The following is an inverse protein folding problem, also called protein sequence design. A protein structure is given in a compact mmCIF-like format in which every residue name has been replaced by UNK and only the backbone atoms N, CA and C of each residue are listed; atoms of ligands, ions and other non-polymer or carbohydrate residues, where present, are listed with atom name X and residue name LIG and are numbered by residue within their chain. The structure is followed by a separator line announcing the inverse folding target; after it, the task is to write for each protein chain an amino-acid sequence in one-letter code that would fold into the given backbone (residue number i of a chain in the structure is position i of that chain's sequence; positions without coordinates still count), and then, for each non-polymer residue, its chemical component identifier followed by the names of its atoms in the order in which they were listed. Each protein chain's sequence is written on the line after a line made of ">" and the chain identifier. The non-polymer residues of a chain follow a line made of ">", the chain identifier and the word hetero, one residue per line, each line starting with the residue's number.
data_IF_620188201540
#
_entry.id   IF_620188201540
#
_cell.length_a   1.000
_cell.length_b   1.000
_cell.length_c   1.000
_cell.angle_alpha   90.00
_cell.angle_beta   90.00
_cell.angle_gamma   90.00
#
_symmetry.space_group_name_H-M   'P 1'
#
loop_
_entity.id
_entity.type
_entity.pdbx_description
1 polymer ?
#
# COMPACT_ATOMS: atom_id res chain seq x y z
N UNK A 1 15.96 -22.88 -23.18
CA UNK A 1 14.82 -23.06 -22.80
C UNK A 1 15.84 -22.35 -21.41
N UNK A 2 16.05 -21.26 -21.37
CA UNK A 2 16.51 -20.82 -19.83
C UNK A 2 15.75 -20.65 -18.86
N UNK A 3 15.69 -21.23 -17.56
CA UNK A 3 15.03 -21.42 -16.49
C UNK A 3 14.60 -19.92 -16.27
N UNK A 4 13.12 -19.62 -16.01
CA UNK A 4 13.17 -18.13 -14.85
C UNK A 4 13.74 -18.19 -14.17
N UNK A 5 14.54 -16.97 -14.18
CA UNK A 5 15.30 -16.87 -12.64
C UNK A 5 14.11 -16.19 -11.50
N UNK A 6 14.74 -16.96 -10.55
CA UNK A 6 14.06 -16.69 -9.19
C UNK A 6 13.93 -15.12 -8.56
N UNK A 7 12.61 -14.75 -8.58
CA UNK A 7 11.53 -13.05 -7.86
C UNK A 7 13.35 -12.77 -7.12
N UNK A 8 13.50 -13.44 -5.98
CA UNK A 8 15.09 -13.28 -5.37
C UNK A 8 16.28 -12.47 -5.68
N UNK A 9 16.56 -13.20 -7.04
CA UNK A 9 17.53 -12.72 -7.90
C UNK A 9 17.38 -11.42 -8.50
N UNK A 10 16.23 -11.00 -8.82
CA UNK A 10 15.49 -9.83 -9.27
C UNK A 10 15.57 -8.48 -8.57
N UNK A 11 15.56 -9.13 -7.44
CA UNK A 11 15.12 -8.20 -6.19
C UNK A 11 16.92 -7.45 -5.60
N UNK A 12 17.73 -8.58 -5.74
CA UNK A 12 19.30 -8.85 -5.49
C UNK A 12 19.67 -7.69 -6.55
N UNK A 13 19.00 -7.19 -7.51
CA UNK A 13 19.81 -6.36 -8.47
C UNK A 13 19.16 -4.80 -8.34
N UNK A 14 18.64 -4.92 -7.30
CA UNK A 14 17.68 -2.97 -7.80
C UNK A 14 18.39 -2.31 -6.45
N UNK A 15 18.84 -2.73 -5.43
CA UNK A 15 19.50 -1.92 -4.01
C UNK A 15 21.29 -1.89 -4.76
N UNK A 16 21.49 -0.46 -4.79
CA UNK A 16 22.93 -0.76 -4.87
C UNK A 16 23.71 -0.74 -3.44
N UNK A 17 24.98 -1.41 -3.71
CA UNK A 17 25.83 -1.42 -2.04
C UNK A 17 25.78 -0.24 -1.70
N UNK A 18 25.47 -0.42 -0.02
CA UNK A 18 25.40 1.12 0.87
C UNK A 18 26.54 1.82 0.46
N UNK A 19 26.66 3.02 -0.55
CA UNK A 19 27.13 4.08 -0.49
C UNK A 19 27.39 4.35 0.69
N UNK A 20 28.81 4.22 1.45
CA UNK A 20 29.31 4.69 2.54
C UNK A 20 28.78 6.38 2.61
N UNK A 21 28.36 6.73 3.12
CA UNK A 21 28.23 8.44 3.76
C UNK A 21 29.45 8.55 4.45
N UNK A 22 29.85 9.75 3.55
CA UNK A 22 31.54 9.95 4.40
C UNK A 22 31.17 11.56 5.35
N UNK A 23 31.30 10.72 6.41
CA UNK A 23 31.42 11.18 7.64
C UNK A 23 31.45 12.90 7.54
N UNK A 24 30.49 13.34 7.48
CA UNK A 24 30.76 15.03 8.48
C UNK A 24 30.76 14.52 9.69
N UNK A 25 31.75 15.25 10.36
CA UNK A 25 32.66 15.73 11.39
C UNK A 25 31.58 16.28 12.50
N UNK A 26 31.14 16.15 13.48
CA UNK A 26 30.24 17.07 14.17
C UNK A 26 31.16 18.49 14.86
N UNK A 27 32.09 18.70 14.36
CA UNK A 27 33.06 19.87 15.04
C UNK A 27 32.53 21.00 14.31
N UNK A 28 31.68 21.25 12.58
CA UNK A 28 31.39 22.21 11.67
C UNK A 28 30.58 23.01 12.16
N UNK A 29 29.33 22.14 13.09
CA UNK A 29 28.27 23.35 13.70
C UNK A 29 28.12 24.46 14.68
N UNK A 30 29.23 24.32 15.04
CA UNK A 30 29.53 25.76 16.26
C UNK A 30 30.45 26.46 16.58
N UNK A 31 30.08 27.44 15.57
CA UNK A 31 30.39 28.53 14.88
C UNK A 31 29.47 29.37 14.33
N UNK A 32 28.86 29.76 14.60
CA UNK A 32 27.97 31.49 14.20
C UNK A 32 26.52 31.36 14.34
N UNK A 33 25.85 32.33 15.63
CA UNK A 33 25.64 33.29 16.17
C UNK A 33 25.88 33.31 17.55
N UNK A 34 26.27 34.52 18.19
CA UNK A 34 26.26 35.53 18.73
C UNK A 34 25.46 36.55 18.95
N UNK A 35 23.69 36.88 19.47
CA UNK A 35 23.68 37.98 19.38
C UNK A 35 22.34 37.99 20.19
N UNK A 36 22.36 38.10 21.64
CA UNK A 36 21.14 39.26 22.32
C UNK A 36 20.15 38.46 22.72
N UNK A 37 19.94 37.82 23.90
CA UNK A 37 19.72 39.13 24.78
C UNK A 37 18.25 38.21 25.62
N UNK A 38 17.35 37.97 26.95
CA UNK A 38 16.71 38.63 27.78
C UNK A 38 16.44 37.18 28.87
N UNK A 39 17.49 37.07 29.81
CA UNK A 39 16.86 36.45 31.16
C UNK A 39 15.62 36.49 31.86
N UNK A 40 14.93 35.21 32.10
CA UNK A 40 13.90 35.12 33.34
C UNK A 40 14.33 34.02 34.02
N UNK A 41 14.81 34.36 34.95
CA UNK A 41 14.64 32.91 36.04
C UNK A 41 13.63 33.14 36.73
N UNK A 42 13.50 31.77 37.16
CA UNK A 42 12.58 31.38 38.27
C UNK A 42 13.07 29.64 39.30
N UNK A 43 13.84 29.86 39.88
CA UNK A 43 14.14 29.14 40.83
C UNK A 43 12.85 28.56 41.41
N UNK A 44 13.33 27.46 41.99
CA UNK A 44 12.12 26.97 42.88
C UNK A 44 11.61 25.82 43.17
N UNK A 45 11.18 24.40 43.01
CA UNK A 45 11.61 23.60 44.49
C UNK A 45 11.93 22.35 44.59
N UNK A 46 13.09 22.20 45.42
CA UNK A 46 13.84 20.69 45.87
C UNK A 46 13.17 20.20 46.99
N UNK A 47 12.81 19.18 47.09
CA UNK A 47 12.75 17.90 48.31
C UNK A 47 11.73 17.44 48.61
N UNK A 48 12.05 16.49 48.58
CA UNK A 48 11.23 15.05 49.72
C UNK A 48 11.84 13.81 49.48
N UNK A 49 13.00 13.90 49.84
CA UNK A 49 13.64 12.09 50.57
C UNK A 49 12.74 11.46 51.56
N UNK A 50 12.25 10.41 51.23
CA UNK A 50 11.83 9.01 52.41
C UNK A 50 11.93 7.92 51.49
N UNK A 51 12.80 6.91 51.72
CA UNK A 51 13.11 6.11 51.80
C UNK A 51 12.28 4.72 52.20
N UNK A 52 12.93 3.41 51.48
CA UNK A 52 12.90 2.39 52.63
C UNK A 52 11.40 1.20 51.80
N UNK A 53 12.26 0.21 51.67
CA UNK A 53 11.58 -1.22 51.42
C UNK A 53 11.83 -1.82 50.13
N UNK A 54 12.84 -2.79 49.59
CA UNK A 54 13.08 -3.72 49.08
C UNK A 54 12.10 -4.59 49.38
N UNK A 55 11.14 -5.10 48.56
CA UNK A 55 10.10 -6.47 48.53
C UNK A 55 9.96 -6.84 47.40
N UNK A 56 10.93 -7.88 46.51
CA UNK A 56 11.07 -8.64 45.47
C UNK A 56 9.43 -9.32 45.11
N UNK A 57 8.87 -8.70 44.09
CA UNK A 57 8.15 -9.23 43.68
C UNK A 57 8.13 -9.24 41.89
N UNK A 58 8.72 -10.46 41.50
CA UNK A 58 8.74 -10.89 40.28
C UNK A 58 7.44 -11.09 39.04
N UNK A 59 7.00 -9.59 39.73
CA UNK A 59 5.42 -9.53 38.89
C UNK A 59 6.20 -9.84 37.14
N UNK A 60 6.20 -10.58 36.52
CA UNK A 60 6.00 -10.78 35.07
C UNK A 60 4.92 -9.91 34.44
N UNK A 61 4.59 -8.46 34.85
CA UNK A 61 3.32 -7.80 33.73
C UNK A 61 4.35 -7.76 32.89
N UNK A 62 4.07 -8.00 31.90
CA UNK A 62 4.09 -8.38 30.02
C UNK A 62 4.57 -6.32 29.95
N UNK A 63 5.48 -6.10 29.44
CA UNK A 63 5.13 -4.67 29.17
C UNK A 63 4.52 -4.14 27.92
N UNK A 64 4.09 -2.84 28.30
CA UNK A 64 3.16 -2.34 26.93
C UNK A 64 4.10 -2.78 25.90
N UNK A 65 3.28 -3.43 24.81
CA UNK A 65 3.69 -2.99 23.20
C UNK A 65 3.38 -2.01 22.45
N UNK A 66 4.21 -1.38 22.41
CA UNK A 66 3.55 0.59 21.54
C UNK A 66 3.51 0.03 19.52
N UNK A 67 1.88 0.40 19.12
CA UNK A 67 1.87 -0.08 17.68
C UNK A 67 1.49 1.15 17.30
N UNK A 68 2.21 1.38 15.50
CA UNK A 68 1.94 2.45 15.41
C UNK A 68 0.65 1.97 13.89
N UNK A 69 -0.08 2.62 13.88
CA UNK A 69 -1.28 2.38 12.48
C UNK A 69 -1.53 3.76 11.56
N UNK A 70 -1.26 3.26 10.54
CA UNK A 70 -1.96 4.09 9.56
C UNK A 70 -3.49 3.89 9.22
N UNK A 71 -4.08 2.85 9.74
CA UNK A 71 -5.37 2.89 9.74
C UNK A 71 -6.29 3.49 10.49
N UNK A 72 -6.64 4.66 9.76
CA UNK A 72 -6.72 5.82 10.60
C UNK A 72 -8.33 6.20 9.93
N UNK A 73 -9.07 5.47 8.72
CA UNK A 73 -10.24 5.33 8.76
C UNK A 73 -11.54 4.28 9.84
N UNK A 74 -12.47 4.94 9.87
CA UNK A 74 -13.60 4.31 10.77
C UNK A 74 -13.41 2.58 10.93
N UNK A 75 -13.50 1.98 9.89
CA UNK A 75 -13.56 0.54 9.12
C UNK A 75 -12.36 -0.23 9.85
N UNK A 76 -10.95 0.49 9.02
CA UNK A 76 -10.11 -0.51 9.40
C UNK A 76 -9.48 -0.04 10.67
N UNK A 77 -9.89 0.98 11.17
CA UNK A 77 -9.34 1.36 12.69
C UNK A 77 -10.34 0.33 13.65
N UNK A 78 -11.43 0.42 13.87
CA UNK A 78 -12.26 -0.68 14.81
C UNK A 78 -11.62 -1.89 14.38
N UNK A 79 -11.91 -2.22 13.22
CA UNK A 79 -11.04 -3.68 12.72
C UNK A 79 -9.66 -4.18 13.61
N UNK A 80 -8.90 -2.99 13.53
CA UNK A 80 -7.29 -3.59 13.98
C UNK A 80 -7.95 -3.24 15.42
N UNK A 81 -8.79 -2.79 16.41
CA UNK A 81 -8.87 -2.47 18.00
C UNK A 81 -9.27 -3.87 18.02
N UNK A 82 -10.43 -4.65 17.62
CA UNK A 82 -11.17 -5.65 17.94
C UNK A 82 -9.73 -6.91 17.88
N UNK A 83 -9.15 -6.66 16.85
CA UNK A 83 -8.01 -8.04 16.31
C UNK A 83 -7.40 -7.66 17.96
N UNK A 84 -6.88 -6.60 17.85
CA UNK A 84 -5.92 -5.78 18.78
C UNK A 84 -6.22 -6.92 20.84
N UNK A 85 -7.41 -6.19 20.92
CA UNK A 85 -8.26 -6.65 22.09
C UNK A 85 -8.65 -8.21 21.97
N UNK A 86 -8.45 -8.96 20.69
CA UNK A 86 -8.50 -10.76 21.00
C UNK A 86 -7.17 -11.35 21.48
N UNK A 87 -5.73 -10.23 21.12
CA UNK A 87 -4.90 -10.62 21.37
C UNK A 87 -4.56 -10.89 22.69
N UNK A 88 -4.80 -9.85 23.71
CA UNK A 88 -4.61 -10.46 25.02
C UNK A 88 -3.55 -9.75 25.66
N UNK A 89 -3.12 -9.10 24.48
CA UNK A 89 -1.68 -8.32 24.73
C UNK A 89 -1.74 -6.48 25.44
N UNK A 90 -0.94 -6.36 26.13
CA UNK A 90 -1.83 -5.29 26.62
C UNK A 90 -0.50 -3.75 25.28
N UNK A 91 -1.63 -3.35 24.61
CA UNK A 91 -1.36 -2.55 23.80
C UNK A 91 -1.32 -1.31 23.41
N UNK A 92 -0.18 -0.13 23.10
CA UNK A 92 -0.71 1.07 22.79
C UNK A 92 -0.60 1.37 21.83
N UNK A 93 -1.88 2.04 20.79
CA UNK A 93 -1.80 2.29 19.82
C UNK A 93 -1.76 4.01 19.59
N UNK A 94 -0.87 3.75 18.43
CA UNK A 94 -0.58 5.60 17.64
C UNK A 94 -1.31 5.24 16.61
N UNK A 95 -2.07 6.08 16.57
CA UNK A 95 -2.93 6.12 15.02
C UNK A 95 -2.95 7.14 14.61
N UNK A 96 -1.89 7.49 13.11
CA UNK A 96 -1.57 8.87 12.45
C UNK A 96 -2.61 8.24 11.02
N UNK A 97 -3.15 9.65 10.43
CA UNK A 97 -3.88 9.66 9.63
C UNK A 97 -2.79 8.86 7.99
N UNK A 98 -3.71 8.42 7.25
CA UNK A 98 -3.21 7.04 6.47
C UNK A 98 -2.22 7.57 5.17
N UNK A 99 -1.93 9.13 4.81
CA UNK A 99 -1.35 9.47 4.27
C UNK A 99 -0.11 10.28 4.44
N UNK A 100 -0.10 10.86 6.07
CA UNK A 100 0.44 11.54 6.74
C UNK A 100 1.61 11.13 7.26
N UNK A 101 1.34 9.30 7.41
CA UNK A 101 2.26 8.22 8.01
C UNK A 101 3.13 7.90 6.91
N UNK A 102 2.27 7.81 5.67
CA UNK A 102 3.11 7.90 4.65
C UNK A 102 4.42 8.44 4.01
N UNK A 103 4.09 9.47 3.83
CA UNK A 103 4.77 10.89 3.79
C UNK A 103 6.26 10.76 4.71
N UNK A 104 5.77 10.56 5.81
CA UNK A 104 6.31 11.06 7.48
C UNK A 104 7.18 9.58 7.59
N UNK A 105 7.12 8.07 6.91
CA UNK A 105 7.68 6.92 7.80
C UNK A 105 8.74 6.70 7.86
N UNK A 106 9.77 7.86 6.78
CA UNK A 106 11.47 8.11 6.78
C UNK A 106 11.79 8.80 8.39
N UNK A 107 11.09 9.88 8.77
CA UNK A 107 11.49 10.60 9.60
C UNK A 107 10.95 9.65 10.86
N UNK A 108 9.55 9.12 11.00
CA UNK A 108 8.98 8.11 12.03
C UNK A 108 10.03 7.08 12.33
N UNK A 109 10.64 5.89 11.47
CA UNK A 109 11.62 5.07 11.54
C UNK A 109 13.42 5.32 12.34
N UNK A 110 13.20 6.29 11.91
CA UNK A 110 14.98 7.04 11.92
C UNK A 110 14.65 7.87 13.48
N UNK A 111 13.79 8.07 14.01
CA UNK A 111 13.09 9.03 15.23
C UNK A 111 13.19 7.73 16.24
N UNK A 112 11.81 7.68 16.76
CA UNK A 112 11.41 7.10 18.17
C UNK A 112 10.17 6.24 17.54
N UNK A 113 10.10 5.54 16.50
CA UNK A 113 9.09 4.79 16.04
C UNK A 113 8.40 3.74 17.33
N UNK A 114 7.22 3.10 16.78
CA UNK A 114 6.45 2.17 17.62
C UNK A 114 7.20 0.79 17.84
N UNK A 115 6.81 -0.07 18.72
CA UNK A 115 7.92 -1.28 18.55
C UNK A 115 7.23 -2.18 17.23
N UNK A 116 5.91 -2.41 16.94
CA UNK A 116 5.21 -2.34 15.09
C UNK A 116 4.69 -1.46 15.11
N UNK A 117 4.42 -1.31 13.60
CA UNK A 117 3.99 -0.49 12.77
C UNK A 117 3.51 -1.44 11.72
N UNK A 118 1.97 -0.59 11.08
CA UNK A 118 1.61 -0.99 9.51
C UNK A 118 1.98 -0.78 8.62
N UNK A 119 2.44 -1.20 7.51
CA UNK A 119 3.18 -1.25 6.45
C UNK A 119 2.83 -2.05 5.38
N UNK A 120 3.16 -1.96 4.09
CA UNK A 120 2.96 -3.05 2.74
C UNK A 120 4.00 -3.70 2.60
N UNK A 121 3.84 -4.99 1.73
CA UNK A 121 4.84 -6.05 1.39
C UNK A 121 5.58 -5.39 0.59
N UNK A 122 6.88 -6.22 -0.31
CA UNK A 122 7.59 -5.96 -1.44
C UNK A 122 8.28 -4.91 -1.38
N UNK A 123 8.79 -3.70 -1.84
CA UNK A 123 10.16 -3.10 -1.99
C UNK A 123 9.68 -1.98 -0.95
N UNK A 124 8.88 -1.59 -0.74
CA UNK A 124 8.55 -0.47 0.83
C UNK A 124 9.08 -1.69 1.65
N UNK A 125 8.59 -2.82 2.12
CA UNK A 125 9.07 -3.17 2.82
C UNK A 125 11.09 -3.23 3.15
N UNK A 126 11.72 -3.71 1.75
CA UNK A 126 12.66 -4.17 1.33
C UNK A 126 13.45 -3.00 1.58
N UNK A 127 13.36 -1.79 1.49
CA UNK A 127 14.11 -0.45 1.45
C UNK A 127 14.32 -0.31 2.56
N UNK A 128 13.36 -0.39 3.56
CA UNK A 128 13.64 0.01 5.33
C UNK A 128 14.37 -1.43 5.52
N UNK A 129 14.05 -2.58 5.35
CA UNK A 129 15.14 -3.36 6.12
C UNK A 129 16.73 -3.39 5.43
N UNK A 130 16.96 -2.92 4.32
CA UNK A 130 18.32 -2.60 3.76
C UNK A 130 18.98 -1.42 4.18
N UNK A 131 18.09 -0.58 5.12
CA UNK A 131 18.84 0.54 5.77
C UNK A 131 18.93 0.54 7.28
N UNK A 132 18.77 -1.19 7.88
CA UNK A 132 18.49 -1.44 8.87
C UNK A 132 17.61 -0.76 9.88
N UNK A 133 16.33 -0.31 9.64
CA UNK A 133 15.35 0.60 9.81
C UNK A 133 14.04 -0.35 10.61
N UNK A 134 14.69 -1.98 9.66
CA UNK A 134 13.06 -3.04 10.10
C UNK A 134 13.74 -3.85 10.61
N UNK A 135 13.45 -4.63 11.89
CA UNK A 135 13.80 -5.70 12.41
C UNK A 135 13.61 -7.25 12.13
N UNK A 136 14.46 -8.20 12.29
CA UNK A 136 14.37 -9.24 11.50
C UNK A 136 13.37 -10.38 12.17
N UNK A 137 12.08 -10.63 11.65
CA UNK A 137 11.47 -11.61 12.39
C UNK A 137 11.59 -13.09 11.72
N UNK A 138 12.90 -13.73 11.08
CA UNK A 138 12.50 -15.20 10.71
C UNK A 138 12.20 -15.95 11.55
N UNK A 139 12.34 -15.71 12.63
CA UNK A 139 11.86 -16.69 14.29
C UNK A 139 10.52 -16.63 14.30
N UNK A 140 9.76 -15.31 13.74
CA UNK A 140 7.77 -15.37 13.81
C UNK A 140 7.80 -16.03 12.47
N UNK A 141 8.30 -16.08 11.50
CA UNK A 141 8.41 -16.50 10.54
C UNK A 141 8.00 -18.30 10.87
N UNK A 142 8.87 -18.92 11.20
CA UNK A 142 9.03 -20.36 11.41
C UNK A 142 7.59 -20.87 12.51
N UNK A 143 7.00 -20.22 13.24
CA UNK A 143 5.43 -20.36 14.08
C UNK A 143 4.60 -20.04 13.26
N UNK A 144 4.40 -18.92 12.19
CA UNK A 144 2.88 -18.91 11.21
C UNK A 144 3.11 -20.29 10.82
N UNK A 145 1.99 -20.41 10.29
CA UNK A 145 1.09 -21.09 9.70
C UNK A 145 0.22 -20.65 8.29
N UNK A 146 -0.28 -21.41 7.10
CA UNK A 146 -0.97 -20.50 6.47
C UNK A 146 -0.40 -19.87 5.35
N UNK A 147 0.38 -19.45 5.56
CA UNK A 147 1.40 -18.39 4.43
C UNK A 147 2.00 -18.88 3.43
N UNK A 148 1.64 -18.58 1.96
CA UNK A 148 2.48 -19.42 1.15
C UNK A 148 3.61 -18.78 0.46
N UNK A 149 4.51 -19.83 -0.10
CA UNK A 149 5.57 -19.29 -0.72
C UNK A 149 5.63 -17.98 -1.28
N UNK A 150 4.56 -17.50 -2.02
CA UNK A 150 4.85 -16.42 -2.41
C UNK A 150 4.45 -14.96 -1.15
N UNK A 151 3.48 -15.35 -0.56
CA UNK A 151 3.46 -14.40 0.66
C UNK A 151 4.87 -13.98 1.67
N UNK A 152 5.44 -15.17 1.69
CA UNK A 152 7.06 -15.56 2.05
C UNK A 152 7.75 -14.81 1.73
N UNK A 153 8.12 -14.78 0.29
CA UNK A 153 8.98 -14.03 -0.63
C UNK A 153 8.50 -12.70 -0.93
N UNK A 154 7.35 -12.03 -0.74
CA UNK A 154 7.02 -10.65 -0.42
C UNK A 154 7.51 -10.07 1.02
N UNK A 155 7.61 -10.61 1.75
CA UNK A 155 7.80 -10.62 3.26
C UNK A 155 9.67 -10.63 3.49
N UNK A 156 10.37 -11.33 2.48
CA UNK A 156 11.54 -11.31 2.66
C UNK A 156 12.49 -10.53 2.05
N UNK A 157 13.63 -10.17 2.71
CA UNK A 157 14.64 -8.88 2.62
C UNK A 157 15.39 -9.18 1.31
N UNK A 158 16.53 -8.22 0.80
CA UNK A 158 17.57 -9.06 0.25
C UNK A 158 18.81 -9.34 0.04
N UNK A 159 18.73 -9.98 2.47
CA UNK A 159 19.71 -10.70 2.85
C UNK A 159 18.96 -12.10 2.95
N UNK A 160 17.70 -12.45 2.90
CA UNK A 160 16.75 -13.89 2.81
C UNK A 160 16.22 -13.95 3.46
N UNK A 161 16.14 -12.74 4.86
CA UNK A 161 15.70 -12.44 6.10
C UNK A 161 13.99 -11.94 5.81
N UNK A 162 13.11 -12.29 7.20
CA UNK A 162 12.13 -12.07 6.98
C UNK A 162 11.62 -11.02 7.66
N UNK A 163 10.90 -9.47 7.24
CA UNK A 163 10.74 -8.16 7.82
C UNK A 163 9.20 -7.86 7.99
N UNK A 164 8.05 -8.90 7.46
CA UNK A 164 7.17 -8.07 7.42
C UNK A 164 5.97 -9.69 7.83
N UNK A 165 5.00 -9.21 8.35
CA UNK A 165 4.09 -10.73 8.93
C UNK A 165 2.62 -9.60 7.93
N UNK A 166 2.41 -10.54 6.72
CA UNK A 166 1.36 -10.03 5.76
C UNK A 166 -0.13 -10.37 6.95
N UNK A 167 -1.35 -9.95 6.62
CA UNK A 167 -2.60 -9.82 7.43
C UNK A 167 -3.34 -9.76 6.42
N UNK A 168 -3.36 -9.15 5.35
CA UNK A 168 -4.59 -8.86 4.48
C UNK A 168 -4.20 -8.56 2.87
N UNK A 169 -5.04 -9.09 1.90
CA UNK A 169 -5.14 -8.91 0.77
C UNK A 169 -6.14 -8.00 -0.15
N UNK A 170 -6.34 -7.15 -1.29
CA UNK A 170 -7.47 -6.94 -1.80
C UNK A 170 -7.57 -7.12 -3.27
N UNK A 171 -7.87 -7.14 -4.32
CA UNK A 171 -7.93 -6.79 -5.75
C UNK A 171 -7.65 -5.26 -6.04
N UNK A 172 -7.13 -5.30 -6.84
CA UNK A 172 -7.27 -3.65 -7.43
C UNK A 172 -7.62 -3.89 -8.90
N UNK A 173 -9.19 -3.53 -8.71
CA UNK A 173 -10.46 -3.75 -9.85
C UNK A 173 -11.63 -2.41 -10.52
N UNK A 174 -12.30 -3.08 -11.27
CA UNK A 174 -13.19 -1.93 -11.53
C UNK A 174 -14.54 -1.96 -10.65
N UNK A 175 -14.78 -1.62 -9.49
CA UNK A 175 -15.96 -1.70 -8.62
C UNK A 175 -16.96 -0.84 -8.84
N UNK A 176 -18.44 -1.59 -9.26
CA UNK A 176 -19.19 -0.55 -9.34
C UNK A 176 -20.49 -1.30 -8.17
N UNK A 177 -21.92 -0.57 -8.32
CA UNK A 177 -22.97 -0.75 -7.34
C UNK A 177 -24.17 -2.12 -8.60
N UNK A 178 -24.01 -3.20 -8.03
CA UNK A 178 -24.96 -3.93 -8.90
C UNK A 178 -25.97 -3.22 -9.37
N UNK A 179 -27.14 -3.08 -7.89
CA UNK A 179 -28.70 -2.34 -7.99
C UNK A 179 -28.53 -0.93 -9.44
N UNK A 180 -27.64 -0.38 -9.46
CA UNK A 180 -27.33 0.92 -10.63
C UNK A 180 -27.60 0.12 -12.16
N UNK A 181 -26.30 -0.82 -12.22
CA UNK A 181 -26.28 -1.66 -13.59
C UNK A 181 -26.99 -2.17 -13.55
N UNK A 182 -27.67 -2.89 -13.07
CA UNK A 182 -29.23 -3.67 -13.33
C UNK A 182 -30.16 -2.61 -13.58
N UNK A 183 -30.45 -1.79 -12.56
CA UNK A 183 -31.44 -0.54 -13.21
C UNK A 183 -31.30 0.09 -14.41
N UNK A 184 -29.81 0.10 -15.00
CA UNK A 184 -29.79 0.73 -16.54
C UNK A 184 -29.71 -0.45 -17.33
N UNK A 185 -29.61 -1.48 -17.36
CA UNK A 185 -28.79 -2.54 -18.27
C UNK A 185 -27.28 -2.34 -18.49
N UNK A 186 -26.17 -1.87 -17.60
CA UNK A 186 -24.86 -1.87 -17.98
C UNK A 186 -24.82 -3.51 -17.37
N UNK A 187 -23.49 -3.96 -18.35
CA UNK A 187 -22.92 -5.25 -18.57
C UNK A 187 -21.34 -4.95 -18.33
N UNK A 188 -20.59 -5.69 -17.64
CA UNK A 188 -18.91 -5.75 -17.65
C UNK A 188 -18.70 -5.87 -18.84
N UNK A 189 -17.76 -4.61 -19.59
CA UNK A 189 -16.77 -5.07 -20.24
C UNK A 189 -15.94 -5.27 -20.64
N UNK A 190 -15.81 -6.44 -21.39
CA UNK A 190 -14.53 -7.44 -21.67
C UNK A 190 -12.98 -6.70 -22.36
N UNK A 191 -13.87 -5.45 -23.58
CA UNK A 191 -12.17 -4.97 -24.09
C UNK A 191 -12.61 -3.20 -23.47
N UNK A 192 -11.20 -2.85 -23.81
CA UNK A 192 -11.33 -0.72 -24.02
C UNK A 192 -12.39 -0.28 -24.46
N UNK A 193 -12.46 -1.18 -26.02
CA UNK A 193 -13.78 -0.66 -26.91
C UNK A 193 -14.93 -0.56 -26.18
N UNK A 194 -15.45 -1.75 -25.25
CA UNK A 194 -16.55 -1.78 -24.50
C UNK A 194 -16.79 -1.01 -23.77
N UNK A 195 -15.29 -0.80 -22.96
CA UNK A 195 -15.50 0.02 -21.80
C UNK A 195 -15.84 1.56 -21.97
N UNK A 196 -14.93 1.98 -23.17
CA UNK A 196 -15.40 3.57 -23.91
C UNK A 196 -16.94 3.74 -24.58
N UNK A 197 -17.43 2.38 -24.81
CA UNK A 197 -18.61 2.43 -25.19
C UNK A 197 -19.66 2.86 -24.18
N UNK A 198 -19.39 1.91 -23.03
CA UNK A 198 -19.94 1.94 -21.60
C UNK A 198 -20.04 3.33 -21.01
N UNK A 199 -18.69 3.34 -20.97
CA UNK A 199 -18.46 5.13 -20.35
C UNK A 199 -19.37 6.23 -21.65
N UNK A 200 -19.75 6.44 -22.09
CA UNK A 200 -20.07 7.03 -23.34
C UNK A 200 -21.57 6.94 -23.29
N UNK A 201 -22.29 5.45 -22.60
CA UNK A 201 -23.26 5.38 -22.05
C UNK A 201 -23.90 6.37 -20.82
N UNK A 202 -23.28 6.01 -19.93
CA UNK A 202 -22.93 6.32 -18.62
C UNK A 202 -22.48 8.09 -18.56
N UNK A 203 -22.24 8.78 -19.62
CA UNK A 203 -22.36 10.49 -19.61
C UNK A 203 -23.43 10.48 -20.36
N UNK A 204 -23.92 9.74 -20.82
CA UNK A 204 -25.21 10.28 -21.68
C UNK A 204 -26.86 10.42 -20.33
N UNK A 205 -26.57 9.32 -19.41
CA UNK A 205 -27.78 9.04 -18.48
C UNK A 205 -27.28 9.88 -17.29
N UNK A 206 -26.10 10.49 -17.44
CA UNK A 206 -26.05 11.57 -16.79
C UNK A 206 -24.89 11.09 -15.27
N UNK A 207 -24.86 10.03 -15.33
CA UNK A 207 -23.69 9.73 -14.49
C UNK A 207 -22.33 9.96 -14.88
N UNK A 208 -21.16 10.26 -14.07
CA UNK A 208 -19.30 10.40 -13.77
C UNK A 208 -19.36 8.74 -14.70
N UNK A 209 -18.62 8.58 -15.58
CA UNK A 209 -18.46 7.06 -15.94
C UNK A 209 -17.63 6.41 -14.73
N UNK A 210 -16.46 7.25 -14.69
CA UNK A 210 -15.34 6.53 -13.78
C UNK A 210 -14.99 7.51 -12.52
N UNK A 211 -15.59 6.99 -11.23
CA UNK A 211 -15.17 7.98 -10.17
C UNK A 211 -13.49 7.96 -9.94
N UNK A 212 -13.29 9.04 -9.68
CA UNK A 212 -11.41 9.43 -9.94
C UNK A 212 -11.24 10.44 -9.01
N UNK A 213 -9.95 10.21 -8.20
CA UNK A 213 -9.31 11.04 -7.66
C UNK A 213 -7.90 10.71 -7.39
N UNK A 214 -7.36 12.22 -7.17
CA UNK A 214 -5.35 11.64 -7.22
C UNK A 214 -5.04 12.75 -6.29
N UNK A 215 -5.82 13.31 -5.55
CA UNK A 215 -5.27 14.67 -4.49
C UNK A 215 -3.97 14.20 -3.49
N UNK A 216 -3.81 12.41 -3.60
CA UNK A 216 -2.64 12.32 -2.56
C UNK A 216 -1.43 10.98 -3.85
N UNK A 217 -2.16 11.03 -5.13
CA UNK A 217 -0.82 10.66 -5.82
C UNK A 217 -0.88 9.35 -6.09
N UNK A 218 -1.39 8.77 -5.38
CA UNK A 218 -1.41 6.98 -5.49
C UNK A 218 -2.53 6.75 -6.19
N UNK A 219 -3.68 6.62 -6.42
CA UNK A 219 -4.90 6.13 -7.58
C UNK A 219 -4.67 6.41 -8.45
N UNK A 220 -3.89 7.39 -9.05
CA UNK A 220 -3.55 7.31 -9.91
C UNK A 220 -1.98 5.98 -10.71
N UNK A 221 -1.11 5.82 -9.96
CA UNK A 221 -0.17 4.77 -9.96
C UNK A 221 -1.33 3.29 -10.65
N UNK A 222 -2.20 3.24 -9.91
CA UNK A 222 -2.90 2.24 -10.06
C UNK A 222 -3.95 1.94 -11.34
N UNK A 223 -4.03 3.35 -11.64
CA UNK A 223 -4.53 3.31 -13.30
C UNK A 223 -3.37 2.79 -14.15
N UNK A 224 -2.46 3.71 -13.99
CA UNK A 224 -0.82 3.19 -15.14
C UNK A 224 -0.65 1.66 -14.81
N UNK A 225 -0.84 1.48 -13.98
CA UNK A 225 -0.60 -0.33 -13.88
C UNK A 225 -1.57 -1.45 -14.81
N UNK A 226 -2.83 -1.02 -13.98
CA UNK A 226 -3.93 -1.66 -15.07
C UNK A 226 -3.22 -1.62 -16.63
N UNK A 227 -3.32 -0.15 -17.04
CA UNK A 227 -3.22 -0.24 -18.41
C UNK A 227 -2.10 -0.45 -19.09
N UNK A 228 -0.60 -0.23 -17.98
CA UNK A 228 1.00 -0.88 -18.45
C UNK A 228 0.66 -2.51 -18.42
N UNK A 229 0.15 -3.17 -17.59
CA UNK A 229 -0.44 -4.67 -17.86
C UNK A 229 -1.11 -5.35 -18.47
N UNK A 230 -2.36 -4.40 -19.07
CA UNK A 230 -2.77 -4.93 -20.67
C UNK A 230 -2.45 -4.34 -21.28
N UNK A 231 -1.49 -3.72 -21.63
CA UNK A 231 -0.92 -3.44 -22.64
C UNK A 231 0.49 -4.12 -23.23
N UNK A 232 1.17 -4.21 -22.23
CA UNK A 232 2.17 -4.47 -22.34
C UNK A 232 3.11 -6.35 -21.36
N UNK A 233 1.61 -6.83 -20.55
CA UNK A 233 1.88 -7.64 -19.63
C UNK A 233 2.79 -7.73 -18.60
N UNK A 234 2.77 -8.75 -17.50
CA UNK A 234 3.34 -9.12 -16.63
C UNK A 234 4.61 -8.25 -16.46
N UNK A 235 5.69 -9.26 -17.27
CA UNK A 235 7.01 -9.11 -17.37
C UNK A 235 7.65 -7.86 -17.56
N UNK A 236 6.94 -7.52 -19.02
CA UNK A 236 7.75 -6.09 -18.88
C UNK A 236 7.33 -4.97 -17.92
N UNK A 237 6.02 -4.58 -17.40
CA UNK A 237 5.45 -3.99 -16.25
C UNK A 237 6.59 -4.27 -15.20
N UNK A 238 7.03 -5.37 -14.48
CA UNK A 238 7.92 -5.79 -13.49
C UNK A 238 9.58 -5.25 -13.48
N UNK A 239 9.51 -5.49 -15.25
CA UNK A 239 11.14 -5.17 -15.80
C UNK A 239 11.09 -3.45 -15.48
N UNK A 240 9.83 -2.67 -16.04
CA UNK A 240 9.88 -1.40 -15.88
C UNK A 240 9.99 -1.05 -14.43
N UNK A 241 9.37 -1.45 -13.43
CA UNK A 241 9.02 -0.85 -12.17
C UNK A 241 10.49 -1.22 -11.82
N UNK A 242 10.89 -2.38 -12.20
CA UNK A 242 12.82 -2.34 -11.57
C UNK A 242 13.90 -1.68 -12.21
N UNK A 243 12.94 -0.51 -12.99
CA UNK A 243 14.40 0.12 -13.99
C UNK A 243 14.92 -0.23 -15.13
N UNK A 244 14.52 -1.70 -15.01
CA UNK A 244 15.56 -2.59 -16.72
C UNK A 244 14.74 -1.84 -17.60
N UNK A 245 13.49 -1.11 -17.80
CA UNK A 245 12.94 -1.03 -19.05
C UNK A 245 13.28 1.06 -19.59
N UNK A 246 13.17 1.36 -20.60
CA UNK A 246 13.10 2.62 -20.46
C UNK A 246 11.20 3.15 -20.17
N UNK A 247 11.63 4.23 -19.29
CA UNK A 247 10.01 4.91 -19.10
C UNK A 247 9.82 5.97 -20.15
N UNK A 248 10.65 5.81 -21.43
CA UNK A 248 10.54 7.05 -22.74
C UNK A 248 10.14 5.86 -23.98
N UNK A 249 10.25 4.43 -23.68
CA UNK A 249 9.73 3.64 -24.89
C UNK A 249 8.64 3.80 -25.26
N UNK A 250 8.27 3.38 -26.23
CA UNK A 250 7.34 3.60 -27.44
C UNK A 250 6.17 2.80 -26.33
N UNK A 251 6.40 1.22 -25.56
CA UNK A 251 5.29 0.70 -24.97
C UNK A 251 4.87 1.49 -23.41
N UNK A 252 5.82 2.35 -23.15
CA UNK A 252 5.17 3.49 -22.28
C UNK A 252 4.66 4.41 -22.60
N UNK A 253 5.01 5.29 -23.89
CA UNK A 253 4.24 6.01 -24.49
C UNK A 253 2.64 5.41 -25.08
N UNK A 254 2.20 4.22 -25.43
CA UNK A 254 1.30 3.48 -25.45
C UNK A 254 0.52 3.61 -24.23
N UNK A 255 0.90 3.18 -23.02
CA UNK A 255 0.04 3.48 -22.19
C UNK A 255 -0.65 4.86 -21.56
N UNK A 256 0.36 5.48 -21.73
CA UNK A 256 -0.38 7.21 -22.02
C UNK A 256 -1.22 7.66 -22.28
N UNK A 257 -0.89 7.15 -23.73
CA UNK A 257 -2.28 7.40 -25.02
C UNK A 257 -3.48 6.83 -24.62
N UNK A 258 -3.26 5.89 -24.55
CA UNK A 258 -4.70 5.38 -23.69
C UNK A 258 -5.41 5.73 -23.25
N UNK A 259 -4.22 5.76 -22.13
CA UNK A 259 -4.75 6.24 -20.81
C UNK A 259 -5.87 8.22 -20.79
N UNK A 260 -5.08 8.76 -22.08
CA UNK A 260 -5.03 10.44 -22.18
C UNK A 260 -6.73 9.98 -22.97
N UNK A 261 -7.20 8.68 -23.43
CA UNK A 261 -8.64 8.33 -24.40
C UNK A 261 -9.14 8.00 -23.31
N UNK A 262 -8.98 7.62 -22.11
CA UNK A 262 -10.08 7.45 -20.82
C UNK A 262 -10.09 8.79 -19.77
N UNK A 263 -9.33 9.82 -20.12
CA UNK A 263 -9.41 10.91 -19.25
C UNK A 263 -11.03 11.55 -19.28
N UNK A 264 -11.38 11.84 -20.83
CA UNK A 264 -12.79 12.28 -20.89
C UNK A 264 -14.01 12.06 -20.10
N UNK A 265 -13.59 10.35 -19.43
CA UNK A 265 -14.51 9.98 -18.36
C UNK A 265 -14.36 9.92 -17.36
N UNK A 266 -13.31 10.37 -16.70
CA UNK A 266 -12.31 10.71 -15.09
C UNK A 266 -13.71 11.73 -14.49
N UNK A 267 -13.95 11.37 -13.49
CA UNK A 267 -14.09 12.30 -12.77
C UNK A 267 -13.07 13.68 -12.66
N UNK A 268 -13.93 15.16 -12.88
CA UNK A 268 -13.31 16.07 -12.79
C UNK A 268 -12.58 16.40 -11.39
N UNK A 269 -11.97 17.64 -11.57
CA UNK A 269 -11.34 18.00 -10.51
C UNK A 269 -10.22 17.28 -9.56
N UNK A 270 -9.60 16.02 -10.12
CA UNK A 270 -9.65 14.72 -9.25
C UNK A 270 -8.15 14.92 -8.37
N UNK A 271 -7.60 15.92 -8.83
CA UNK A 271 -5.93 16.26 -8.38
C UNK A 271 -6.50 16.83 -7.26
N UNK A 272 -7.43 17.46 -6.95
CA UNK A 272 -8.42 17.90 -5.65
C UNK A 272 -8.60 17.20 -4.51
N UNK A 273 -9.19 16.60 -4.67
CA UNK A 273 -10.27 15.37 -4.67
C UNK A 273 -9.47 14.27 -4.01
N UNK A 274 -9.94 13.71 -2.87
CA UNK A 274 -9.67 12.22 -1.84
C UNK A 274 -10.30 11.26 -2.22
N UNK A 275 -9.46 10.30 -2.72
CA UNK A 275 -10.10 8.67 -3.07
C UNK A 275 -11.54 8.65 -2.07
N UNK A 276 -11.44 8.89 -0.94
CA UNK A 276 -13.16 8.76 -0.11
C UNK A 276 -14.13 9.44 -0.79
N UNK A 277 -14.13 10.54 -1.30
CA UNK A 277 -14.86 11.29 -1.95
C UNK A 277 -15.39 10.92 -3.40
N UNK A 278 -13.95 10.32 -3.89
CA UNK A 278 -14.74 9.66 -4.96
C UNK A 278 -15.70 8.05 -4.85
N UNK A 279 -15.30 7.27 -3.98
CA UNK A 279 -16.05 6.66 -3.48
C UNK A 279 -17.21 6.68 -3.02
N UNK A 280 -17.35 7.84 -2.21
CA UNK A 280 -18.78 8.23 -2.01
C UNK A 280 -19.68 8.75 -3.30
N UNK A 281 -19.15 9.16 -4.17
CA UNK A 281 -19.73 9.20 -5.88
C UNK A 281 -20.47 8.28 -5.89
N UNK A 282 -19.67 7.14 -5.85
CA UNK A 282 -19.81 5.59 -5.91
C UNK A 282 -21.32 5.12 -5.33
N UNK A 283 -20.87 5.52 -4.19
CA UNK A 283 -21.94 4.68 -3.30
C UNK A 283 -23.29 5.39 -2.97
N UNK A 284 -23.47 7.05 -3.59
CA UNK A 284 -24.21 7.74 -4.04
C UNK A 284 -24.82 7.44 -5.53
N UNK A 285 -24.62 6.55 -6.32
CA UNK A 285 -24.90 6.30 -7.77
C UNK A 285 -24.84 7.87 -8.42
N UNK A 286 -24.09 8.34 -8.53
CA UNK A 286 -23.48 9.18 -8.98
C UNK A 286 -22.53 9.19 -9.91
N UNK A 287 -21.61 8.18 -9.24
CA UNK A 287 -20.80 7.59 -10.68
C UNK A 287 -21.18 6.55 -10.71
N UNK A 288 -20.45 5.79 -12.26
CA UNK A 288 -21.27 4.37 -12.78
C UNK A 288 -19.82 3.35 -12.26
N UNK A 289 -18.63 3.61 -12.21
CA UNK A 289 -17.79 2.59 -11.93
C UNK A 289 -16.76 3.30 -11.11
N UNK A 290 -15.83 2.37 -10.10
CA UNK A 290 -14.23 3.34 -9.89
C UNK A 290 -13.42 1.92 -10.10
N UNK A 291 -12.42 2.50 -10.71
CA UNK A 291 -11.02 1.47 -10.45
C UNK A 291 -10.32 1.83 -9.10
N UNK A 292 -10.51 0.81 -8.13
CA UNK A 292 -9.44 0.90 -6.82
C UNK A 292 -9.34 -0.86 -5.95
N UNK A 293 -8.79 -0.35 -5.12
CA UNK A 293 -9.17 -1.76 -4.26
C UNK A 293 -10.08 -1.98 -3.59
N UNK A 294 -10.50 -3.25 -3.11
CA UNK A 294 -11.81 -3.77 -2.76
C UNK A 294 -11.92 -2.69 -0.95
N UNK A 295 -11.02 -2.60 -0.91
CA UNK A 295 -11.46 -1.62 0.70
C UNK A 295 -12.50 -0.18 0.02
N UNK A 296 -12.75 0.27 -1.25
CA UNK A 296 -13.58 0.90 -1.99
C UNK A 296 -14.79 0.95 -1.05
N UNK A 297 -15.69 -0.26 -0.87
CA UNK A 297 -16.34 -0.89 0.51
C UNK A 297 -16.29 0.15 1.76
N UNK A 298 -15.61 0.70 2.18
CA UNK A 298 -15.21 1.08 4.07
C UNK A 298 -15.59 2.38 4.04
N UNK A 299 -16.00 3.01 2.28
CA UNK A 299 -16.95 3.76 2.35
C UNK A 299 -18.67 3.65 2.08
N UNK A 300 -19.05 2.26 2.04
CA UNK A 300 -20.09 2.31 2.30
C UNK A 300 -20.64 1.83 3.36
N UNK A 301 -22.10 2.25 3.99
CA UNK A 301 -22.93 1.53 5.27
C UNK A 301 -23.09 -0.13 4.84
N UNK A 302 -22.44 -0.31 6.02
CA UNK A 302 -22.63 -1.97 6.05
C UNK A 302 -23.54 -2.76 5.33
N UNK A 303 -25.08 -2.32 5.43
CA UNK A 303 -26.04 -2.65 4.94
C UNK A 303 -26.05 -2.27 3.39
N UNK A 304 -25.29 -1.89 3.12
CA UNK A 304 -24.85 -1.14 1.35
C UNK A 304 -23.92 -2.29 0.56
N UNK A 305 -22.96 -2.62 1.07
CA UNK A 305 -21.71 -3.28 0.42
C UNK A 305 -21.87 -4.22 0.07
N UNK A 306 -22.92 -4.98 0.43
CA UNK A 306 -23.17 -6.43 -0.60
C UNK A 306 -23.88 -6.08 -1.78
N UNK A 307 -23.85 -4.90 -2.12
CA UNK A 307 -24.85 -3.95 -3.74
C UNK A 307 -22.80 -3.75 -4.54
N UNK A 308 -22.30 -3.84 -3.62
CA UNK A 308 -21.24 -3.98 -4.79
C UNK A 308 -20.56 -5.45 -5.38
N UNK A 309 -20.09 -4.71 -6.24
CA UNK A 309 -19.61 -6.23 -6.99
C UNK A 309 -18.44 -5.17 -8.09
N UNK A 310 -17.06 -6.06 -8.55
CA UNK A 310 -16.57 -5.91 -9.57
C UNK A 310 -16.00 -6.62 -10.48
N UNK A 311 -15.27 -6.28 -11.52
CA UNK A 311 -14.67 -7.27 -12.60
C UNK A 311 -12.99 -6.49 -12.95
N UNK A 312 -12.79 -7.33 -13.65
CA UNK A 312 -11.37 -7.37 -13.77
C UNK A 312 -11.18 -5.87 -15.09
N UNK A 313 -10.10 -5.33 -14.92
CA UNK A 313 -10.21 -4.15 -16.06
C UNK A 313 -9.79 -5.10 -17.38
N UNK A 314 -10.53 -4.33 -18.41
CA UNK A 314 -10.93 -5.03 -19.79
C UNK A 314 -9.43 -5.32 -20.16
N UNK A 315 -9.51 -6.28 -21.53
CA UNK A 315 -8.56 -6.67 -22.28
C UNK A 315 -8.22 -5.09 -23.04
N UNK A 316 -7.12 -5.05 -23.57
CA UNK A 316 -6.35 -4.28 -24.16
C UNK A 316 -5.53 -4.66 -25.86
N UNK A 317 -4.87 -5.76 -25.10
CA UNK A 317 -4.16 -6.37 -26.43
C UNK A 317 -4.69 -8.05 -26.09
N UNK A 318 -5.25 -8.25 -27.29
CA UNK A 318 -5.65 -9.91 -26.94
C UNK A 318 -4.76 -10.86 -27.05
N UNK A 319 -3.09 -10.48 -26.99
CA UNK A 319 -1.53 -11.42 -26.66
C UNK A 319 -1.54 -11.64 -25.68
N UNK A 320 -1.83 -10.67 -24.82
CA UNK A 320 -1.43 -10.46 -23.35
C UNK A 320 -3.05 -10.91 -22.07
N UNK A 321 -4.15 -10.34 -23.06
CA UNK A 321 -5.26 -11.17 -21.79
C UNK A 321 -5.47 -9.81 -20.54
N UNK A 322 -5.92 -10.58 -19.80
CA UNK A 322 -6.31 -10.51 -18.46
C UNK A 322 -5.17 -11.25 -17.10
N UNK A 323 -4.89 -12.40 -17.78
CA UNK A 323 -4.42 -13.29 -16.83
C UNK A 323 -3.11 -12.63 -15.48
N UNK A 324 -2.82 -11.40 -15.79
CA UNK A 324 -2.20 -10.61 -14.81
C UNK A 324 -2.92 -9.68 -13.85
N UNK A 325 -3.04 -9.69 -12.67
CA UNK A 325 -3.74 -8.63 -12.10
C UNK A 325 -3.03 -7.83 -10.63
N UNK A 326 -3.13 -6.71 -9.98
CA UNK A 326 -3.25 -6.36 -9.13
C UNK A 326 -3.52 -6.90 -7.69
N UNK A 327 -2.79 -7.24 -7.15
CA UNK A 327 -3.27 -7.87 -5.60
C UNK A 327 -2.02 -7.57 -4.34
N UNK A 328 -2.22 -6.32 -3.86
CA UNK A 328 -1.65 -5.48 -2.70
C UNK A 328 -1.93 -6.35 -1.60
N UNK A 329 -0.81 -6.29 -0.79
CA UNK A 329 -0.51 -7.02 0.48
C UNK A 329 -0.37 -6.39 1.81
N UNK A 330 -0.89 -6.22 2.44
CA UNK A 330 -0.96 -5.14 3.56
C UNK A 330 -0.68 -6.10 4.97
N UNK A 331 0.17 -5.47 6.12
CA UNK A 331 0.54 -6.05 7.33
C UNK A 331 1.66 -5.10 8.06
N UNK A 332 2.13 -5.83 8.74
CA UNK A 332 3.21 -4.97 10.01
C UNK A 332 3.77 -5.74 9.80
N UNK A 333 5.31 -4.40 10.23
CA UNK A 333 6.90 -4.63 10.54
C UNK A 333 6.78 -4.63 11.78
N UNK A 334 8.12 -4.81 12.47
CA UNK A 334 8.78 -4.55 13.82
C UNK A 334 9.91 -3.64 13.44
N UNK A 335 9.86 -2.59 14.12
CA UNK A 335 11.21 -1.73 14.48
C UNK A 335 12.31 -2.39 14.11
N UNK A 336 14.02 -1.79 14.50
CA UNK A 336 14.89 -2.74 14.23
C UNK A 336 15.56 -2.70 15.79
N UNK A 337 15.24 -2.04 16.57
CA UNK A 337 15.35 -2.07 18.02
C UNK A 337 13.72 -1.85 19.00
N UNK A 338 13.53 -2.68 18.59
CA UNK A 338 12.31 -1.89 19.71
C UNK A 338 12.36 -2.64 21.21
N UNK A 339 11.72 -1.56 21.96
CA UNK A 339 11.36 -1.20 23.04
C UNK A 339 11.33 -2.47 24.34
N UNK A 340 10.59 -3.08 23.70
CA UNK A 340 10.05 -4.58 23.83
C UNK A 340 9.77 -5.80 22.84
N UNK A 341 10.88 -5.77 22.95
CA UNK A 341 11.12 -7.21 21.52
C UNK A 341 10.44 -8.48 22.29
N UNK A 342 10.18 -8.90 22.91
CA UNK A 342 9.67 -10.21 23.26
C UNK A 342 8.27 -10.14 23.29
N UNK A 343 7.29 -8.56 23.61
CA UNK A 343 5.70 -8.10 23.24
C UNK A 343 5.74 -8.03 22.00
N UNK A 344 6.55 -7.56 20.75
CA UNK A 344 6.38 -7.34 19.99
C UNK A 344 6.76 -8.37 18.72
N UNK A 345 7.48 -9.21 19.23
CA UNK A 345 7.48 -10.57 18.62
C UNK A 345 6.31 -11.49 18.79
N UNK A 346 5.43 -11.18 20.32
CA UNK A 346 4.49 -11.74 20.41
C UNK A 346 3.13 -11.16 19.67
N UNK A 347 2.92 -9.92 19.60
CA UNK A 347 2.29 -9.37 18.85
C UNK A 347 2.20 -9.89 17.36
N UNK A 348 3.14 -9.89 16.49
CA UNK A 348 3.94 -10.27 15.35
C UNK A 348 2.88 -12.05 15.21
N UNK A 349 3.51 -12.47 16.30
CA UNK A 349 2.97 -14.40 16.07
C UNK A 349 1.61 -13.99 16.10
N UNK A 350 1.12 -13.21 16.96
CA UNK A 350 -0.83 -13.35 16.91
C UNK A 350 -1.16 -11.99 15.91
N UNK A 351 -0.92 -11.92 14.72
CA UNK A 351 -1.31 -11.09 13.85
C UNK A 351 -1.05 -11.52 12.56
N UNK A 352 -0.23 -12.82 12.90
CA UNK A 352 0.00 -13.65 11.54
C UNK A 352 -0.54 -15.08 11.83
N UNK A 353 -1.77 -14.89 12.70
CA UNK A 353 -2.45 -16.21 12.87
C UNK A 353 -3.72 -16.53 12.00
N UNK A 354 -4.87 -17.19 11.93
CA UNK A 354 -6.06 -17.55 11.14
C UNK A 354 -7.38 -16.53 11.84
N UNK A 355 -6.91 -16.60 13.50
CA UNK A 355 -7.32 -15.92 14.47
C UNK A 355 -7.74 -14.34 13.90
N UNK A 356 -6.11 -13.72 14.35
CA UNK A 356 -6.27 -12.46 14.27
C UNK A 356 -7.09 -11.91 13.32
N UNK A 357 -6.65 -12.67 11.88
CA UNK A 357 -7.43 -12.15 10.46
C UNK A 357 -8.78 -12.44 10.93
N UNK A 358 -9.66 -13.48 11.47
CA UNK A 358 -10.68 -13.41 11.00
C UNK A 358 -11.54 -13.02 12.47
N UNK A 359 -11.25 -12.32 13.33
CA UNK A 359 -11.70 -11.05 13.80
C UNK A 359 -11.40 -9.93 13.34
N UNK A 360 -10.58 -9.11 12.79
CA UNK A 360 -10.55 -8.18 11.70
C UNK A 360 -11.50 -8.00 11.11
N UNK A 361 -11.49 -9.18 10.07
CA UNK A 361 -12.18 -9.67 8.79
C UNK A 361 -13.73 -9.25 9.05
N UNK A 362 -14.20 -9.79 10.37
CA UNK A 362 -15.66 -9.74 10.70
C UNK A 362 -16.02 -8.43 10.75
N UNK A 363 -14.84 -7.72 11.37
CA UNK A 363 -15.21 -6.17 11.62
C UNK A 363 -14.91 -5.18 10.09
N UNK A 364 -14.14 -6.23 9.38
CA UNK A 364 -13.80 -5.37 8.03
C UNK A 364 -14.06 -6.35 6.84
N UNK A 365 -15.16 -6.51 5.91
CA UNK A 365 -15.27 -7.29 5.36
C UNK A 365 -15.07 -6.60 3.88
N UNK A 366 -14.23 -5.59 3.38
CA UNK A 366 -13.97 -4.83 2.67
C UNK A 366 -12.19 -5.41 2.30
N UNK A 367 -11.30 -6.35 2.92
CA UNK A 367 -10.25 -6.97 2.41
C UNK A 367 -10.91 -8.30 2.46
N UNK A 368 -9.61 -9.43 1.89
CA UNK A 368 -9.33 -10.80 2.21
C UNK A 368 -8.37 -10.98 3.64
N UNK A 369 -8.31 -12.21 4.04
CA UNK A 369 -7.15 -12.65 4.89
C UNK A 369 -5.85 -12.95 4.19
N UNK A 370 -4.25 -12.90 4.33
CA UNK A 370 -3.69 -13.56 3.64
C UNK A 370 -3.45 -14.59 3.69
N UNK A 371 -3.53 -15.21 5.16
CA UNK A 371 -3.48 -16.81 5.43
C UNK A 371 -4.38 -17.72 4.62
N UNK A 372 -4.60 -19.05 4.19
CA UNK A 372 -5.09 -20.06 3.56
C UNK A 372 -5.80 -20.59 4.42
N UNK A 373 -5.49 -20.63 5.50
CA UNK A 373 -5.99 -21.17 7.17
C UNK A 373 -7.07 -19.86 7.77
N UNK A 374 -7.11 -19.04 7.07
CA UNK A 374 -8.88 -17.72 7.28
C UNK A 374 -10.21 -18.77 7.19
N UNK A 375 -10.81 -18.44 7.95
CA UNK A 375 -11.95 -18.87 8.26
C UNK A 375 -12.79 -18.09 7.18
N UNK A 376 -12.98 -18.67 6.05
CA UNK A 376 -13.96 -18.22 4.57
C UNK A 376 -15.50 -18.48 4.86
N UNK A 377 -16.03 -18.60 5.87
CA UNK A 377 -17.39 -19.42 5.74
C UNK A 377 -18.22 -18.30 5.97
N UNK A 378 -17.45 -17.49 6.62
CA UNK A 378 -18.44 -15.99 6.57
C UNK A 378 -18.12 -14.70 5.63
N UNK A 379 -17.71 -15.27 4.73
CA UNK A 379 -16.89 -14.18 3.81
C UNK A 379 -18.39 -13.53 3.15
N UNK A 380 -18.05 -12.63 2.73
CA UNK A 380 -19.48 -12.12 1.59
C UNK A 380 -19.18 -12.50 0.29
N UNK A 381 -20.06 -12.31 -0.46
CA UNK A 381 -20.43 -13.07 -1.89
C UNK A 381 -18.94 -11.95 -2.71
N UNK A 382 -18.76 -10.61 -2.16
CA UNK A 382 -17.71 -9.48 -2.43
C UNK A 382 -16.49 -10.89 -2.67
N UNK A 383 -16.29 -10.75 -1.19
CA UNK A 383 -14.76 -11.53 -0.85
C UNK A 383 -14.61 -12.78 -0.99
N UNK A 384 -15.44 -13.62 -1.55
CA UNK A 384 -15.75 -15.44 -1.90
C UNK A 384 -15.02 -14.74 -3.24
N UNK A 385 -15.58 -13.84 -3.93
CA UNK A 385 -15.54 -13.68 -5.42
C UNK A 385 -14.16 -13.12 -5.69
N UNK A 386 -12.99 -12.55 -4.57
CA UNK A 386 -11.85 -11.73 -4.95
C UNK A 386 -10.54 -12.78 -4.39
N UNK A 387 -11.31 -13.88 -3.26
CA UNK A 387 -10.16 -15.01 -3.20
C UNK A 387 -10.56 -15.66 -4.93
N UNK A 388 -11.50 -16.43 -5.35
CA UNK A 388 -11.40 -16.72 -6.74
C UNK A 388 -10.64 -16.26 -7.46
N UNK A 389 -10.87 -14.47 -7.83
CA UNK A 389 -10.05 -13.73 -8.52
C UNK A 389 -8.37 -13.69 -8.41
N UNK A 390 -8.08 -13.90 -7.00
CA UNK A 390 -6.72 -13.59 -6.79
C UNK A 390 -6.40 -14.74 -7.30
N UNK A 391 -7.16 -16.27 -6.61
CA UNK A 391 -6.58 -17.55 -6.73
C UNK A 391 -6.30 -17.74 -8.23
N UNK A 392 -6.91 -17.22 -9.25
CA UNK A 392 -7.27 -17.96 -10.96
C UNK A 392 -6.06 -16.93 -12.02
N UNK A 393 -5.41 -15.83 -11.17
CA UNK A 393 -4.75 -15.20 -11.71
C UNK A 393 -3.15 -16.02 -12.19
N UNK A 394 -2.72 -15.56 -13.25
CA UNK A 394 -1.64 -16.03 -14.19
C UNK A 394 -0.13 -15.15 -13.00
N UNK A 395 -0.12 -14.03 -13.16
CA UNK A 395 0.43 -13.57 -12.51
C UNK A 395 -0.05 -11.94 -11.28
N UNK A 396 0.63 -11.79 -10.27
CA UNK A 396 0.52 -11.20 -9.26
C UNK A 396 0.93 -9.83 -9.07
N UNK A 397 0.87 -8.73 -9.48
CA UNK A 397 1.78 -7.57 -9.37
C UNK A 397 0.94 -7.08 -8.03
N UNK A 398 2.05 -6.28 -6.99
CA UNK A 398 1.65 -5.57 -6.18
C UNK A 398 0.44 -4.07 -6.19
N UNK A 399 2.11 -3.69 -6.77
CA UNK A 399 1.12 -1.79 -7.13
C UNK A 399 2.21 -1.18 -7.18
N UNK A 400 2.35 -0.28 -8.08
CA UNK A 400 3.82 0.66 -8.17
C UNK A 400 4.70 1.19 -6.81
N UNK A 401 3.81 1.45 -6.43
CA UNK A 401 5.20 1.85 -5.57
C UNK A 401 5.49 0.72 -4.33
N UNK A 402 5.32 -0.52 -4.30
CA UNK A 402 5.17 -1.43 -3.57
C UNK A 402 6.26 -1.89 -4.94
N UNK A 403 6.30 -2.33 -5.92
CA UNK A 403 6.84 -2.79 -7.29
C UNK A 403 8.05 -1.98 -7.45
N UNK A 404 8.24 -0.41 -7.27
CA UNK A 404 9.48 -0.34 -7.34
C UNK A 404 10.33 0.85 -6.16
N UNK A 405 11.22 1.45 -6.75
CA UNK A 405 11.84 1.93 -4.86
C UNK A 405 10.54 3.14 -4.45
N UNK A 406 10.82 3.30 -3.53
CA UNK A 406 9.52 4.04 -2.68
C UNK A 406 10.37 5.57 -3.02
N UNK A 407 11.56 6.10 -3.29
CA UNK A 407 11.88 7.38 -3.67
C UNK A 407 11.76 7.78 -5.09
N UNK A 408 11.72 6.83 -6.13
CA UNK A 408 11.10 6.90 -7.28
C UNK A 408 9.78 6.87 -7.29
N UNK A 409 9.01 5.94 -6.74
CA UNK A 409 7.52 6.18 -6.52
C UNK A 409 6.81 7.38 -6.36
N UNK A 410 7.76 8.05 -5.20
CA UNK A 410 7.13 8.99 -4.48
C UNK A 410 7.86 10.76 -4.70
N UNK A 411 8.84 10.83 -5.46
CA UNK A 411 9.30 11.86 -6.26
C UNK A 411 9.43 12.19 -7.46
N UNK A 412 9.22 11.12 -8.02
CA UNK A 412 8.95 11.07 -9.46
C UNK A 412 7.45 10.82 -10.29
N UNK A 413 7.26 9.36 -9.79
CA UNK A 413 5.70 8.73 -10.36
C UNK A 413 4.70 10.00 -9.88
N UNK A 414 4.24 10.15 -8.82
CA UNK A 414 3.65 10.92 -7.87
C UNK A 414 3.20 12.52 -9.12
N UNK A 415 4.34 12.87 -8.42
CA UNK A 415 4.14 14.68 -9.78
C UNK A 415 3.89 14.19 -11.21
N UNK A 416 4.74 12.97 -11.59
CA UNK A 416 4.60 12.65 -13.06
C UNK A 416 3.55 12.76 -13.71
N UNK A 417 2.50 11.56 -12.93
CA UNK A 417 1.52 11.22 -13.19
C UNK A 417 0.14 12.52 -13.11
N UNK A 418 0.19 12.80 -11.92
CA UNK A 418 -0.11 14.59 -11.59
C UNK A 418 -0.38 15.42 -12.59
N UNK A 419 1.05 15.71 -13.18
CA UNK A 419 1.28 16.36 -14.44
C UNK A 419 0.51 15.77 -15.42
N UNK A 420 0.81 14.75 -15.88
CA UNK A 420 0.06 13.71 -16.95
C UNK A 420 -1.68 14.20 -17.11
N UNK A 421 -2.16 13.96 -15.84
CA UNK A 421 -3.77 14.26 -15.62
C UNK A 421 -3.93 15.96 -16.07
N UNK A 422 -3.06 16.66 -15.30
CA UNK A 422 -3.01 18.20 -15.30
C UNK A 422 -2.76 18.52 -16.89
N UNK A 423 -2.16 18.22 -18.05
CA UNK A 423 -1.82 18.50 -19.16
C UNK A 423 -1.39 17.14 -19.93
N UNK A 424 -2.16 16.54 -20.45
CA UNK A 424 -2.15 15.14 -21.41
C UNK A 424 -1.13 14.94 -22.63
N UNK A 425 -1.62 16.25 -23.24
CA UNK A 425 -1.03 16.30 -24.52
C UNK A 425 0.90 16.32 -24.41
N UNK A 426 1.66 16.70 -23.73
CA UNK A 426 3.00 16.44 -23.70
C UNK A 426 3.51 14.83 -23.22
N UNK A 427 2.97 13.88 -23.87
CA UNK A 427 3.69 12.79 -23.52
C UNK A 427 4.90 11.64 -23.43
N UNK A 428 5.62 12.78 -24.93
CA UNK A 428 7.26 12.77 -25.14
C UNK A 428 7.88 13.88 -24.14
N UNK A 429 7.68 14.57 -23.09
CA UNK A 429 8.48 15.44 -22.42
C UNK A 429 8.00 15.04 -21.07
N UNK A 430 7.08 14.40 -20.96
CA UNK A 430 6.86 13.74 -19.90
C UNK A 430 8.08 12.24 -19.55
N UNK A 431 7.37 11.48 -20.42
CA UNK A 431 8.29 10.35 -20.29
C UNK A 431 9.90 9.99 -20.66
N UNK A 432 10.41 10.90 -21.14
CA UNK A 432 11.89 11.65 -21.23
C UNK A 432 12.36 11.72 -20.20
N UNK A 433 11.10 13.18 -19.39
CA UNK A 433 12.07 13.40 -17.96
C UNK A 433 11.92 12.00 -17.07
N UNK A 434 11.16 11.37 -16.76
CA UNK A 434 10.50 9.97 -15.89
C UNK A 434 12.01 9.44 -16.32
N UNK A 435 12.15 9.00 -17.45
CA UNK A 435 13.53 8.43 -17.89
C UNK A 435 14.72 8.81 -17.01
N UNK A 436 14.93 10.35 -17.49
CA UNK A 436 16.04 11.13 -16.93
C UNK A 436 16.20 10.86 -15.42
N UNK A 437 15.18 10.73 -14.67
CA UNK A 437 15.02 11.28 -13.78
C UNK A 437 15.22 9.45 -13.04
N UNK A 438 14.65 8.38 -13.62
CA UNK A 438 14.80 6.96 -13.19
C UNK A 438 16.65 6.52 -13.48
N UNK A 439 17.24 7.20 -14.37
CA UNK A 439 18.28 7.17 -14.43
C UNK A 439 19.51 7.59 -13.19
N UNK A 440 18.89 8.57 -13.05
CA UNK A 440 19.40 9.20 -11.74
C UNK A 440 19.57 8.43 -10.15
N UNK A 441 18.31 8.29 -10.04
CA UNK A 441 17.50 7.35 -8.82
C UNK A 441 18.60 5.93 -9.10
N UNK A 442 18.20 5.37 -10.60
CA UNK A 442 18.50 3.80 -10.46
C UNK A 442 19.95 3.54 -10.27
N UNK A 443 20.92 4.48 -10.79
CA UNK A 443 22.42 4.19 -10.95
C UNK A 443 23.31 5.03 -9.80
N UNK A 444 22.17 5.28 -8.19
CA UNK A 444 23.19 5.64 -7.50
C UNK A 444 23.35 4.63 -6.39
#
# INVERSE_FOLDING_TARGET
>A
MSRPRSESEYLARLIPPSAAVGGLSRRGFLKGTLGAGAAVSLSGILAACGGGGDSGGSGSGSKEVTFGSNQSDAVPKKAYADMLAASGLKVRVNTVEHEVFQQNINNYLQGNPDDVFTWFAGYRMQFFASQGLAGDVSDVWGSLSGMSEALKAASTGEDGKQYFVPLTTYPWAIFYRKSLWEERGYEPPKTLDELVTLAKQMQKDGLVPIAFADKDGWPAMGTFDQLNLRINGYQFHIDLMAGKQAWDSPQVKKVFDTWRGLLPYHQTDSLGREWQEAARALQKKQAGMYLLGMFVGEQFPENQRDDLDFFTFPEIDPAIGTGAIEAPIDGVMMRAKPKNEDGAKQFLKFTGTAEAENVLLKANNTVIGASTEADTSNYTGLQKKAVEFIGSAESIAQFLDRDTRPDFASTVMIPGLQSFIKNPSDVDGLTKSLENQKKSIFTS
#
